data_IF_538461438292
#
_entry.id   IF_538461438292
#
_cell.length_a   1.000
_cell.length_b   1.000
_cell.length_c   1.000
_cell.angle_alpha   90.00
_cell.angle_beta   90.00
_cell.angle_gamma   90.00
#
_symmetry.space_group_name_H-M   'P 1'
#
loop_
_entity.id
_entity.type
_entity.pdbx_description
1 polymer ?
#
# COMPACT_ATOMS: atom_id res chain seq x y z
N UNK A 1 14.28 1.77 6.18
CA UNK A 1 15.18 2.30 7.47
C UNK A 1 16.14 1.61 7.91
N UNK A 2 16.05 0.17 8.14
CA UNK A 2 16.60 -0.91 8.04
C UNK A 2 17.95 -0.89 7.47
N UNK A 3 18.36 -1.00 6.14
CA UNK A 3 19.54 -1.17 5.51
C UNK A 3 20.81 -0.62 5.44
N UNK A 4 20.73 0.88 6.39
CA UNK A 4 21.62 1.35 6.08
C UNK A 4 22.50 2.03 7.46
N UNK A 5 20.73 1.38 8.43
CA UNK A 5 20.76 2.05 10.16
C UNK A 5 20.72 0.64 10.91
N UNK A 6 21.33 0.53 11.58
CA UNK A 6 20.92 -0.57 12.68
C UNK A 6 19.77 -0.20 13.94
N UNK A 7 18.60 -1.02 13.72
CA UNK A 7 17.49 -0.49 14.36
C UNK A 7 16.84 -2.19 15.56
N UNK A 8 16.11 -1.88 15.85
CA UNK A 8 15.37 -2.46 17.25
C UNK A 8 14.83 -3.82 16.56
N UNK A 9 13.94 -3.42 15.52
CA UNK A 9 13.58 -4.55 14.93
C UNK A 9 13.82 -3.69 13.26
N UNK A 10 14.55 -4.88 12.47
CA UNK A 10 15.24 -4.67 11.52
C UNK A 10 14.60 -5.42 10.27
N UNK A 11 13.73 -4.74 9.49
CA UNK A 11 13.36 -5.74 8.43
C UNK A 11 14.17 -5.48 7.26
N UNK A 12 14.59 -6.89 6.48
CA UNK A 12 15.34 -7.01 5.56
C UNK A 12 14.32 -6.55 4.09
N UNK A 13 15.43 -6.37 2.81
CA UNK A 13 14.84 -6.50 1.50
C UNK A 13 13.55 -7.93 1.12
N UNK A 14 14.28 -8.98 1.38
CA UNK A 14 13.42 -10.76 1.80
C UNK A 14 12.76 -10.51 2.17
N UNK A 15 12.35 -9.89 3.16
CA UNK A 15 11.62 -9.76 4.34
C UNK A 15 10.30 -8.96 4.05
N UNK A 16 10.77 -7.97 2.81
CA UNK A 16 9.76 -7.08 2.44
C UNK A 16 8.52 -8.25 1.26
N UNK A 17 9.50 -8.79 0.59
CA UNK A 17 8.55 -9.69 -0.50
C UNK A 17 7.92 -10.48 0.64
N UNK A 18 8.22 -11.26 1.11
CA UNK A 18 7.87 -12.86 2.15
C UNK A 18 6.84 -11.89 2.81
N UNK A 19 6.68 -10.46 3.52
CA UNK A 19 5.90 -10.15 4.20
C UNK A 19 4.55 -9.23 3.25
N UNK A 20 4.79 -8.32 2.39
CA UNK A 20 3.52 -7.48 1.85
C UNK A 20 3.45 -8.81 0.47
N UNK A 21 4.04 -9.69 0.12
CA UNK A 21 3.58 -9.71 -1.65
C UNK A 21 3.41 -11.28 -1.29
N UNK A 22 2.21 -11.75 -0.61
CA UNK A 22 1.24 -12.81 -0.37
C UNK A 22 1.22 -13.87 -2.24
N UNK A 23 1.04 -13.03 -3.35
CA UNK A 23 1.10 -13.61 -4.41
C UNK A 23 1.73 -12.97 -5.56
N UNK A 24 3.12 -13.55 -5.99
CA UNK A 24 3.28 -12.99 -7.51
C UNK A 24 3.18 -12.07 -8.17
N UNK A 25 1.90 -12.23 -8.42
CA UNK A 25 1.69 -10.83 -9.61
C UNK A 25 0.92 -9.75 -8.67
N UNK A 26 0.74 -10.13 -7.31
CA UNK A 26 -0.40 -8.98 -6.70
C UNK A 26 1.05 -8.19 -5.67
N UNK A 27 2.02 -8.37 -6.10
CA UNK A 27 3.35 -7.32 -5.47
C UNK A 27 3.59 -5.44 -5.63
N UNK A 28 2.32 -4.88 -5.64
CA UNK A 28 2.40 -3.63 -5.79
C UNK A 28 1.43 -2.65 -4.54
N UNK A 29 2.85 -2.77 -3.27
CA UNK A 29 2.21 -2.23 -2.31
C UNK A 29 2.21 -0.23 -2.62
N UNK A 30 1.15 0.03 -1.86
CA UNK A 30 1.08 1.43 -1.64
C UNK A 30 1.91 1.76 -0.33
N UNK A 31 2.59 3.24 -0.52
CA UNK A 31 3.69 4.02 0.41
C UNK A 31 2.53 4.96 0.85
N UNK A 32 2.67 5.00 2.28
CA UNK A 32 1.93 6.30 3.08
C UNK A 32 3.29 6.87 3.82
N UNK A 33 3.25 7.76 4.44
CA UNK A 33 4.16 8.74 5.16
C UNK A 33 3.56 9.74 6.34
N UNK A 34 3.96 9.51 7.70
CA UNK A 34 3.15 10.38 8.34
C UNK A 34 4.51 10.89 9.29
N UNK A 35 4.52 12.25 9.69
CA UNK A 35 3.77 13.50 9.71
C UNK A 35 4.18 14.14 8.22
N UNK A 36 4.01 14.59 7.51
CA UNK A 36 3.93 15.69 6.57
C UNK A 36 3.71 17.20 6.85
N UNK A 37 4.51 17.46 7.90
CA UNK A 37 4.64 18.92 8.13
C UNK A 37 5.37 19.81 7.91
N UNK A 38 4.87 21.17 7.13
CA UNK A 38 5.41 22.62 6.78
C UNK A 38 6.17 22.88 7.92
N UNK A 39 7.74 23.19 7.67
CA UNK A 39 8.76 24.23 8.46
C UNK A 39 8.52 25.16 9.30
N UNK A 40 7.08 25.59 8.75
CA UNK A 40 6.50 26.96 9.48
C UNK A 40 5.20 26.19 10.48
N UNK A 41 4.67 25.48 10.74
CA UNK A 41 3.53 24.30 11.41
C UNK A 41 3.95 23.69 12.29
N UNK A 42 5.65 23.87 12.42
CA UNK A 42 6.02 22.04 13.39
C UNK A 42 5.54 22.28 14.59
N UNK A 43 5.41 23.51 15.24
CA UNK A 43 5.56 23.64 16.70
C UNK A 43 3.96 23.76 17.36
N UNK A 44 3.09 23.72 16.47
CA UNK A 44 1.56 23.23 16.63
C UNK A 44 1.13 22.11 16.73
N UNK A 45 1.54 21.00 16.72
CA UNK A 45 0.72 19.98 16.81
C UNK A 45 1.64 19.33 17.40
N UNK A 46 1.07 18.48 18.22
CA UNK A 46 2.03 16.67 19.01
C UNK A 46 1.77 15.64 17.90
N UNK A 47 2.82 15.14 17.44
CA UNK A 47 2.60 14.10 17.22
C UNK A 47 3.25 12.64 17.97
N UNK A 48 2.26 12.42 18.59
CA UNK A 48 2.65 10.96 19.37
C UNK A 48 2.23 9.90 18.93
N UNK A 49 2.79 8.20 18.73
CA UNK A 49 3.11 7.33 17.96
C UNK A 49 1.56 7.08 17.55
N UNK A 50 0.04 7.24 18.53
CA UNK A 50 -0.86 6.72 17.78
C UNK A 50 -0.97 8.11 16.90
N UNK A 51 -0.73 9.22 16.77
CA UNK A 51 -1.45 9.90 16.14
C UNK A 51 -0.63 9.42 14.56
N UNK A 52 0.38 9.45 14.51
CA UNK A 52 1.17 9.33 12.67
C UNK A 52 0.79 7.89 12.80
N UNK A 53 0.57 6.96 13.67
CA UNK A 53 -0.01 5.61 12.80
C UNK A 53 -1.47 5.74 12.33
N UNK A 54 -1.89 6.60 13.32
CA UNK A 54 -3.26 7.17 12.42
C UNK A 54 -3.55 7.53 11.25
N UNK A 55 -2.47 8.79 11.03
CA UNK A 55 -2.67 9.31 9.69
C UNK A 55 -2.06 8.34 8.79
N UNK A 56 -1.41 7.29 9.03
CA UNK A 56 -1.12 6.63 7.58
C UNK A 56 -2.71 5.54 7.42
N UNK A 57 -3.60 5.44 7.57
CA UNK A 57 -4.44 5.09 7.43
C UNK A 57 -5.71 5.88 6.63
N UNK A 58 -5.03 7.60 7.04
CA UNK A 58 -5.67 8.30 5.84
C UNK A 58 -5.61 8.49 4.65
N UNK A 59 -6.63 8.58 4.16
CA UNK A 59 -6.66 8.29 2.06
C UNK A 59 -5.47 9.98 1.65
N UNK A 60 -5.75 11.20 2.64
CA UNK A 60 -5.00 12.28 2.57
C UNK A 60 -3.43 11.87 2.68
N UNK A 61 -2.89 10.76 2.97
CA UNK A 61 -0.97 10.93 3.34
C UNK A 61 -1.10 9.73 2.31
N UNK A 62 -1.90 9.23 1.79
CA UNK A 62 -1.17 8.05 0.51
C UNK A 62 -0.58 8.76 -0.34
N UNK A 63 0.75 8.12 -1.20
CA UNK A 63 0.96 8.73 -2.53
C UNK A 63 0.60 7.97 -3.48
N UNK A 64 -0.02 7.29 -3.28
CA UNK A 64 -0.86 6.61 -4.42
C UNK A 64 -2.86 6.93 -4.18
N UNK A 65 -3.39 7.85 -5.23
CA UNK A 65 -4.98 8.04 -5.16
C UNK A 65 -5.66 6.91 -5.03
N UNK A 66 -6.13 6.24 -4.35
CA UNK A 66 -7.51 4.94 -4.19
C UNK A 66 -7.93 5.37 -3.00
N UNK A 67 -9.32 4.92 -2.81
CA UNK A 67 -9.99 4.27 -1.24
C UNK A 67 -9.79 3.53 -0.96
N UNK A 68 -8.82 3.65 0.21
CA UNK A 68 -8.50 2.17 0.78
C UNK A 68 -10.25 1.26 1.48
N UNK A 69 -11.06 2.15 1.41
CA UNK A 69 -12.18 1.36 2.56
C UNK A 69 -12.93 0.93 1.13
N UNK A 70 -12.59 0.85 -0.15
CA UNK A 70 -13.26 0.28 -0.98
C UNK A 70 -12.38 -0.67 -1.22
N UNK A 71 -11.46 -1.12 -0.38
CA UNK A 71 -10.54 -2.78 -0.91
C UNK A 71 -10.28 -3.22 0.75
N UNK A 72 -9.61 -4.35 0.71
CA UNK A 72 -9.25 -4.77 1.99
C UNK A 72 -7.44 -4.49 2.18
N UNK A 73 -6.94 -4.91 3.40
CA UNK A 73 -5.45 -4.67 3.38
C UNK A 73 -5.28 -6.20 3.68
N UNK A 74 -3.82 -6.37 2.54
CA UNK A 74 -3.55 -8.31 2.63
C UNK A 74 -2.44 -8.32 3.52
N UNK A 75 -2.00 -7.26 3.59
CA UNK A 75 -0.82 -6.84 3.99
C UNK A 75 -0.26 -5.41 4.76
N UNK A 76 0.51 -4.96 6.19
CA UNK A 76 0.72 -3.91 6.43
C UNK A 76 2.30 -3.79 6.98
N UNK A 77 3.11 -3.17 6.60
CA UNK A 77 4.43 -3.15 7.23
C UNK A 77 4.64 -1.08 7.45
N UNK A 78 5.05 -1.06 9.13
CA UNK A 78 4.60 -0.10 9.63
C UNK A 78 6.34 0.11 10.02
N UNK A 79 7.34 1.09 9.39
CA UNK A 79 8.52 1.49 9.24
C UNK A 79 8.37 2.94 10.32
N UNK A 80 8.39 2.87 11.24
CA UNK A 80 8.94 4.09 12.45
C UNK A 80 10.53 4.66 12.45
N UNK A 81 10.37 5.82 12.80
CA UNK A 81 11.72 6.03 12.46
C UNK A 81 11.83 7.31 13.99
N UNK A 82 12.68 7.53 14.72
CA UNK A 82 13.11 8.59 15.67
C UNK A 82 12.60 7.84 17.46
N UNK A 83 12.65 8.98 18.04
CA UNK A 83 11.81 9.00 19.50
C UNK A 83 10.10 8.17 19.24
N UNK A 84 10.71 6.48 19.66
CA UNK A 84 9.11 5.77 19.40
C UNK A 84 9.82 4.34 20.37
N UNK A 85 8.48 4.17 21.31
CA UNK A 85 8.82 3.58 22.26
C UNK A 85 8.28 2.28 21.67
N UNK A 86 8.33 0.64 21.46
CA UNK A 86 7.27 -0.13 21.16
C UNK A 86 6.63 -0.40 21.57
N UNK A 87 5.92 -0.49 23.05
CA UNK A 87 4.90 -0.45 23.68
C UNK A 87 3.84 0.52 23.37
N UNK A 88 3.99 1.84 22.56
CA UNK A 88 3.23 2.66 22.25
C UNK A 88 2.77 2.00 20.60
N UNK A 89 3.50 2.02 19.69
CA UNK A 89 3.51 1.56 18.87
C UNK A 89 2.32 -0.11 18.88
N UNK A 90 2.37 -1.44 19.92
CA UNK A 90 1.84 -1.99 19.77
C UNK A 90 0.39 -1.55 20.38
N UNK A 91 0.33 -0.57 21.12
CA UNK A 91 -0.79 -0.29 21.39
C UNK A 91 -1.53 0.93 20.24
N UNK A 92 -0.89 1.43 19.32
CA UNK A 92 -1.24 2.15 18.50
C UNK A 92 -2.26 1.17 17.16
N UNK A 93 -1.52 0.04 17.05
CA UNK A 93 -1.52 -1.02 16.43
C UNK A 93 -2.61 -1.58 16.55
N UNK A 94 -2.84 -2.21 17.77
CA UNK A 94 -4.60 -2.56 17.87
C UNK A 94 -5.43 -1.83 18.30
N UNK A 95 -5.41 -0.49 18.56
CA UNK A 95 -6.42 0.17 18.30
C UNK A 95 -6.64 0.69 16.75
N UNK A 96 -5.98 0.39 15.80
CA UNK A 96 -5.86 0.51 14.40
C UNK A 96 -6.87 -0.82 14.15
N UNK A 97 -6.43 -1.85 14.35
CA UNK A 97 -7.44 -3.42 14.41
C UNK A 97 -9.10 -3.21 14.99
N UNK A 98 -9.23 -2.33 15.80
CA UNK A 98 -10.60 -2.27 16.21
C UNK A 98 -11.40 -1.56 15.61
N UNK A 99 -10.94 -0.39 14.74
CA UNK A 99 -11.77 0.62 13.59
C UNK A 99 -11.82 -0.39 12.21
N UNK A 100 -13.99 0.07 12.50
CA UNK A 100 -14.54 -0.88 11.23
C UNK A 100 -14.06 -0.49 9.67
N UNK A 101 -13.75 0.79 9.87
CA UNK A 101 -13.25 1.22 8.74
C UNK A 101 -11.84 1.20 7.92
N UNK A 102 -11.33 -0.07 8.54
CA UNK A 102 -10.32 -0.66 8.28
C UNK A 102 -9.65 -2.22 7.79
N UNK A 103 -10.64 -2.57 6.70
CA UNK A 103 -10.49 -4.05 6.62
C UNK A 103 -9.79 -4.76 6.09
N UNK A 104 -8.93 -6.09 6.98
CA UNK A 104 -8.26 -6.69 6.68
C UNK A 104 -8.52 -8.00 5.91
N UNK A 105 -8.04 -8.85 4.82
CA UNK A 105 -8.60 -10.26 4.32
C UNK A 105 -8.72 -11.19 5.43
N UNK A 106 -9.42 -12.24 5.44
CA UNK A 106 -9.52 -13.04 6.56
C UNK A 106 -8.69 -14.00 6.66
N UNK A 107 -7.94 -14.23 5.57
CA UNK A 107 -6.33 -14.99 5.08
C UNK A 107 -5.30 -14.55 5.96
N UNK A 108 -5.43 -13.40 6.32
CA UNK A 108 -3.99 -12.64 7.38
C UNK A 108 -4.41 -11.91 8.30
N UNK A 109 -4.62 -12.76 9.06
CA UNK A 109 -5.56 -12.23 10.80
C UNK A 109 -4.34 -11.42 11.72
N UNK A 110 -2.90 -10.97 11.16
CA UNK A 110 -2.05 -11.14 11.73
C UNK A 110 -1.29 -10.16 11.31
N UNK A 111 -1.71 -9.60 9.93
CA UNK A 111 -1.11 -8.50 8.95
C UNK A 111 -0.43 -7.28 9.29
N UNK A 112 0.19 -7.09 10.64
CA UNK A 112 1.28 -5.72 10.84
C UNK A 112 2.83 -6.42 11.00
N UNK A 113 3.91 -6.03 10.19
CA UNK A 113 5.18 -6.18 10.55
C UNK A 113 5.49 -4.42 10.55
N UNK A 114 6.30 -4.77 11.87
CA UNK A 114 6.68 -3.48 12.56
C UNK A 114 8.34 -3.51 11.50
N UNK A 115 8.89 -2.31 12.13
CA UNK A 115 10.63 -1.90 12.18
C UNK A 115 10.13 -0.66 12.66
N UNK A 116 11.50 -0.35 14.08
CA UNK A 116 11.94 0.64 14.32
C UNK A 116 13.23 0.87 14.30
N UNK A 117 13.78 2.27 14.24
CA UNK A 117 15.05 2.74 13.77
C UNK A 117 15.10 4.14 14.59
N UNK A 118 15.93 3.82 15.72
CA UNK A 118 16.14 5.16 16.65
C UNK A 118 16.33 6.50 16.26
N UNK A 119 16.99 6.13 15.22
CA UNK A 119 17.67 7.87 14.57
C UNK A 119 16.47 8.68 13.73
N UNK A 120 16.74 9.75 14.38
CA UNK A 120 15.29 10.35 13.93
C UNK A 120 15.57 11.22 12.38
N UNK A 121 14.34 11.25 11.92
CA UNK A 121 14.09 11.62 10.39
C UNK A 121 15.22 12.67 10.31
N UNK A 122 15.98 12.65 8.78
CA UNK A 122 16.54 14.46 8.71
C UNK A 122 15.96 15.30 7.70
N UNK A 123 15.70 16.91 7.95
CA UNK A 123 15.39 17.37 6.81
C UNK A 123 16.42 18.29 6.48
N UNK A 124 16.54 18.51 4.30
CA UNK A 124 17.22 18.91 4.24
C UNK A 124 17.15 20.43 4.63
N UNK A 125 18.18 20.89 4.78
CA UNK A 125 18.84 22.82 4.60
C UNK A 125 17.75 23.04 3.74
N UNK A 126 17.16 24.45 3.95
CA UNK A 126 16.17 25.14 2.79
C UNK A 126 14.71 24.05 2.60
N UNK A 127 14.38 22.65 2.83
CA UNK A 127 13.21 21.99 2.41
C UNK A 127 12.14 22.94 3.25
N UNK A 128 10.87 21.92 2.85
CA UNK A 128 9.54 22.60 3.18
C UNK A 128 9.27 21.85 4.66
N UNK A 129 9.93 20.60 4.77
CA UNK A 129 9.43 19.97 6.16
C UNK A 129 10.24 20.26 7.51
N UNK A 130 9.36 20.34 7.99
CA UNK A 130 9.58 20.37 9.48
C UNK A 130 10.31 19.46 10.72
N UNK A 131 11.48 19.85 11.23
CA UNK A 131 12.16 18.76 11.87
C UNK A 131 11.33 18.32 12.50
N UNK A 132 11.35 16.99 12.55
CA UNK A 132 10.20 15.87 13.45
C UNK A 132 10.83 15.12 14.52
N UNK A 133 10.67 14.55 15.48
CA UNK A 133 11.08 13.85 16.18
C UNK A 133 11.21 12.26 16.09
N UNK A 134 9.64 12.29 15.34
CA UNK A 134 9.52 10.93 14.70
C UNK A 134 8.56 10.89 13.72
N UNK A 135 8.48 9.70 12.98
CA UNK A 135 7.85 9.36 11.76
C UNK A 135 7.93 8.05 11.68
N UNK A 136 6.68 7.98 10.54
CA UNK A 136 6.21 6.27 10.45
C UNK A 136 6.22 6.40 8.87
N UNK A 137 6.67 5.49 7.96
CA UNK A 137 6.50 4.98 6.85
C UNK A 137 5.78 3.38 7.01
N UNK A 138 4.29 3.57 6.04
CA UNK A 138 3.71 2.50 6.11
C UNK A 138 4.05 2.12 4.40
N UNK A 139 4.22 0.71 4.12
CA UNK A 139 4.06 -0.04 2.93
C UNK A 139 2.84 -0.74 3.53
N UNK A 140 1.71 -0.87 2.06
CA UNK A 140 0.52 -1.44 2.76
C UNK A 140 0.27 -2.39 1.45
N UNK A 141 0.24 -3.51 1.50
CA UNK A 141 -0.52 -3.89 -0.40
C UNK A 141 -2.17 -4.84 0.34
N UNK A 142 -2.92 -3.65 -0.29
CA UNK A 142 -4.59 -3.59 -0.61
C UNK A 142 -5.03 -3.75 -1.63
N UNK A 143 -5.90 -4.61 -2.01
CA UNK A 143 -6.96 -4.59 -3.46
C UNK A 143 -7.25 -3.39 -3.72
N UNK A 144 -7.39 -1.82 -2.88
CA UNK A 144 -7.87 -0.38 -3.53
C UNK A 144 -7.06 -0.29 -4.97
N UNK A 145 -5.65 -0.73 -5.00
CA UNK A 145 -4.51 -0.09 -5.61
C UNK A 145 -5.53 -0.57 -7.42
N UNK A 146 -6.69 -1.69 -7.26
CA UNK A 146 -7.04 -1.69 -8.52
C UNK A 146 -7.88 -0.50 -9.15
N UNK A 147 -8.38 0.32 -8.62
CA UNK A 147 -8.96 1.59 -8.57
C UNK A 147 -7.32 2.32 -9.73
N UNK A 148 -6.54 2.04 -9.20
CA UNK A 148 -5.65 3.16 -9.87
C UNK A 148 -5.26 2.56 -11.47
N UNK A 149 -5.25 0.85 -11.56
CA UNK A 149 -5.22 0.84 -12.41
C UNK A 149 -6.46 0.56 -13.43
N UNK A 150 -7.65 0.42 -13.09
CA UNK A 150 -9.04 0.54 -13.85
C UNK A 150 -8.81 2.07 -14.39
N UNK A 151 -8.26 3.10 -13.66
CA UNK A 151 -8.28 4.58 -14.37
C UNK A 151 -6.86 4.43 -15.23
N UNK A 152 -5.86 3.73 -15.38
CA UNK A 152 -5.07 3.77 -16.49
C UNK A 152 -5.18 2.98 -17.64
N UNK A 153 -6.23 1.88 -17.53
CA UNK A 153 -6.56 1.24 -18.46
C UNK A 153 -7.77 1.70 -19.11
N UNK A 154 -9.06 2.54 -19.23
CA UNK A 154 -9.61 3.55 -19.23
C UNK A 154 -9.08 4.67 -20.28
N UNK A 155 -7.74 5.32 -19.78
CA UNK A 155 -7.06 6.34 -20.41
C UNK A 155 -7.07 5.40 -21.35
N UNK A 156 -5.80 4.19 -21.62
CA UNK A 156 -5.01 3.60 -22.37
C UNK A 156 -6.41 3.27 -23.88
N UNK A 157 -7.89 2.43 -22.80
CA UNK A 157 -8.88 2.13 -23.47
C UNK A 157 -9.28 3.47 -25.05
N UNK A 158 -9.16 4.61 -24.63
CA UNK A 158 -9.63 5.30 -25.23
C UNK A 158 -8.90 6.04 -26.36
N UNK A 159 -7.48 6.21 -25.64
CA UNK A 159 -6.35 6.29 -26.78
C UNK A 159 -6.22 5.26 -27.76
N UNK A 160 -5.98 3.76 -27.41
CA UNK A 160 -5.98 2.73 -28.59
C UNK A 160 -6.66 2.69 -29.61
N UNK A 161 -8.43 2.75 -29.54
CA UNK A 161 -9.67 2.64 -29.93
C UNK A 161 -9.50 3.90 -31.18
N UNK A 162 -8.68 4.71 -30.40
CA UNK A 162 -8.27 5.85 -32.54
C UNK A 162 -7.32 5.46 -32.50
N UNK A 163 -6.73 4.60 -31.65
CA UNK A 163 -4.62 3.93 -32.76
C UNK A 163 -4.35 5.57 -32.61
N UNK A 164 -3.81 6.23 -31.60
CA UNK A 164 -3.48 7.65 -31.45
C UNK A 164 -2.28 7.06 -31.43
N UNK A 165 -1.20 7.72 -31.89
CA UNK A 165 0.41 7.59 -31.38
C UNK A 165 1.01 6.36 -31.33
N UNK A 166 -0.02 5.19 -31.83
CA UNK A 166 0.49 4.09 -31.89
C UNK A 166 1.79 4.23 -33.03
N UNK A 167 1.86 4.82 -34.10
CA UNK A 167 2.70 5.01 -35.45
C UNK A 167 4.25 5.22 -34.90
N UNK A 168 4.44 5.84 -33.44
CA UNK A 168 5.58 6.11 -33.03
C UNK A 168 6.41 4.66 -32.41
N UNK A 169 5.54 3.89 -31.67
CA UNK A 169 5.52 2.43 -31.52
C UNK A 169 6.48 1.59 -32.29
N UNK A 170 5.58 1.17 -33.23
CA UNK A 170 5.58 0.77 -34.66
C UNK A 170 6.81 0.54 -35.43
N UNK A 171 6.75 1.67 -35.59
CA UNK A 171 7.59 2.69 -36.32
C UNK A 171 9.37 2.51 -35.62
N UNK A 172 9.56 1.97 -34.89
CA UNK A 172 10.58 1.69 -33.80
C UNK A 172 11.17 0.51 -33.83
N UNK A 173 9.89 -0.44 -34.19
CA UNK A 173 9.91 -1.77 -34.27
C UNK A 173 9.30 -2.85 -33.19
N UNK A 174 8.61 -2.26 -32.49
CA UNK A 174 7.23 -2.88 -31.73
C UNK A 174 6.11 -3.81 -32.63
N UNK A 175 5.83 -4.74 -32.31
CA UNK A 175 4.70 -5.23 -32.88
C UNK A 175 2.92 -4.57 -32.51
N UNK A 176 1.91 -4.37 -32.80
CA UNK A 176 1.01 -3.38 -32.71
C UNK A 176 0.40 -4.39 -31.61
N UNK A 177 0.41 -5.94 -31.81
CA UNK A 177 -0.27 -6.88 -30.55
C UNK A 177 0.09 -6.56 -29.70
N UNK A 178 1.60 -6.01 -29.58
CA UNK A 178 2.11 -6.45 -28.34
C UNK A 178 1.37 -5.02 -27.03
N UNK A 179 0.46 -4.03 -27.54
CA UNK A 179 0.01 -3.17 -26.93
C UNK A 179 -1.63 -3.87 -26.15
N UNK A 180 -2.00 -5.51 -27.22
CA UNK A 180 -3.59 -5.58 -26.64
C UNK A 180 -3.08 -6.69 -25.86
N UNK A 181 -1.23 -7.44 -26.06
CA UNK A 181 -1.37 -8.62 -24.73
C UNK A 181 -0.89 -8.01 -23.68
N UNK A 182 -0.40 -6.46 -23.62
CA UNK A 182 -0.36 -5.71 -21.80
C UNK A 182 -1.74 -5.25 -21.33
N UNK A 183 -2.10 -4.89 -22.56
CA UNK A 183 -3.36 -4.44 -21.98
C UNK A 183 -4.43 -5.51 -21.24
N UNK A 184 -4.43 -6.97 -22.52
CA UNK A 184 -4.67 -8.13 -21.45
C UNK A 184 -4.33 -8.84 -20.07
N UNK A 185 -3.03 -8.66 -19.77
CA UNK A 185 -2.35 -8.60 -18.48
C UNK A 185 -2.48 -8.06 -17.48
N UNK A 186 -2.51 -6.47 -17.87
CA UNK A 186 -3.27 -6.07 -16.86
C UNK A 186 -4.28 -5.64 -16.23
N UNK A 187 -5.55 -6.25 -17.69
CA UNK A 187 -6.95 -6.47 -17.11
C UNK A 187 -6.89 -8.17 -16.06
N UNK A 188 -6.10 -9.23 -16.12
CA UNK A 188 -6.06 -10.13 -15.52
C UNK A 188 -5.06 -9.53 -14.12
N UNK A 189 -4.52 -8.44 -13.97
CA UNK A 189 -4.01 -8.39 -12.91
C UNK A 189 -5.03 -8.17 -12.00
N UNK A 190 -6.24 -6.83 -12.51
CA UNK A 190 -7.06 -6.29 -12.20
C UNK A 190 -8.02 -7.36 -11.34
N UNK A 191 -8.46 -8.29 -12.04
CA UNK A 191 -9.13 -9.71 -11.74
C UNK A 191 -8.64 -10.11 -10.86
N UNK A 192 -7.05 -10.42 -10.20
CA UNK A 192 -6.35 -11.30 -9.39
C UNK A 192 -6.31 -10.17 -8.03
N UNK A 193 -6.81 -8.81 -8.50
CA UNK A 193 -6.89 -7.95 -7.22
C UNK A 193 -8.49 -8.12 -6.66
N UNK A 194 -9.23 -8.26 -7.70
CA UNK A 194 -10.75 -8.26 -7.24
C UNK A 194 -11.18 -10.14 -6.96
N UNK A 195 -10.68 -10.88 -7.12
CA UNK A 195 -10.31 -12.33 -6.52
C UNK A 195 -9.95 -12.06 -4.80
N UNK A 196 -9.39 -11.68 -4.66
CA UNK A 196 -8.00 -11.38 -3.32
C UNK A 196 -9.56 -10.45 -2.63
N UNK A 197 -10.18 -9.79 -2.99
CA UNK A 197 -10.77 -9.27 -1.99
C UNK A 197 -12.46 -9.45 -1.66
N UNK A 198 -12.56 -10.86 -2.45
CA UNK A 198 -13.83 -11.24 -1.81
C UNK A 198 -13.45 -12.26 -0.62
N UNK A 199 -14.76 -12.21 0.18
CA UNK A 199 -14.70 -13.41 0.94
C UNK A 199 -14.92 -14.62 0.82
N UNK A 200 -14.02 -15.83 1.18
CA UNK A 200 -14.23 -17.04 0.99
C UNK A 200 -15.46 -18.04 1.42
N UNK A 201 -16.33 -17.07 1.57
CA UNK A 201 -17.86 -17.52 1.95
C UNK A 201 -19.13 -17.56 0.65
N UNK A 202 -18.71 -17.49 -0.16
CA UNK A 202 -19.83 -17.41 -1.19
C UNK A 202 -19.63 -18.16 -2.33
N UNK A 203 -18.54 -19.23 -2.15
CA UNK A 203 -18.67 -19.88 -3.16
C UNK A 203 -18.72 -21.59 -2.97
N UNK A 204 -18.86 -21.72 -1.54
CA UNK A 204 -18.63 -22.95 -0.94
C UNK A 204 -20.20 -23.51 -1.08
N UNK A 205 -21.66 -22.99 -1.08
CA UNK A 205 -23.00 -23.68 -0.47
C UNK A 205 -23.36 -24.13 -2.07
N UNK A 206 -23.18 -24.98 -3.05
CA UNK A 206 -23.66 -25.45 -4.29
C UNK A 206 -23.36 -26.81 -4.31
N UNK A 207 -22.78 -27.93 -3.43
CA UNK A 207 -22.18 -28.91 -3.65
C UNK A 207 -22.48 -30.13 -3.05
N UNK A 208 -23.17 -30.21 -2.16
CA UNK A 208 -24.18 -31.02 -1.26
C UNK A 208 -25.41 -31.15 -1.08
N UNK A 209 -26.47 -31.80 -2.68
CA UNK A 209 -27.52 -32.21 -1.66
C UNK A 209 -28.22 -33.41 -3.11
N UNK A 210 -28.10 -34.25 -2.99
CA UNK A 210 -28.46 -35.20 -4.24
C UNK A 210 -28.02 -36.27 -4.48
N UNK A 211 -28.35 -37.17 -2.86
CA UNK A 211 -28.25 -38.66 -3.07
C UNK A 211 -29.39 -38.79 -2.03
N UNK A 212 -30.29 -39.18 -2.22
CA UNK A 212 -31.39 -40.53 -1.38
C UNK A 212 -32.04 -41.19 -2.59
#
# INVERSE_FOLDING_TARGET
ASLRFDGALNVDLTEFQTNLVPFPRVHFPLVTYAPIVSAEKAYHEQLSVAEITNACFEPANQMVKCDPRHGKYMACCMLYRGDVVPKDVNSAIATIKTKRTIQFVDWCPTGFKVGINYQPPTVVPGGDLAKVQRAVCMLSNTTAIAEAWGRLDHKFDLMYAKRAFIHWYVGEGMEEGEFSEAREDLGALEKDYEEMGEEAGEGGEDAEEGED
#
